data_IF_488497565871
#
_entry.id   IF_488497565871
#
_cell.length_a   1.000
_cell.length_b   1.000
_cell.length_c   1.000
_cell.angle_alpha   90.00
_cell.angle_beta   90.00
_cell.angle_gamma   90.00
#
_symmetry.space_group_name_H-M   'P 1'
#
loop_
_entity.id
_entity.type
_entity.pdbx_description
1 polymer ?
#
# COMPACT_ATOMS: atom_id res chain seq x y z
N UNK A 1 -24.36 -2.53 9.40
CA UNK A 1 -23.23 -2.54 8.80
C UNK A 1 -22.39 -1.40 8.15
N UNK A 2 -23.41 0.35 8.26
CA UNK A 2 -23.04 1.68 7.81
C UNK A 2 -22.11 2.40 8.83
N UNK A 3 -22.39 1.52 10.23
CA UNK A 3 -21.06 3.15 10.91
C UNK A 3 -19.19 2.52 11.06
N UNK A 4 -18.88 1.45 9.89
CA UNK A 4 -17.67 1.43 10.58
C UNK A 4 -16.77 1.50 9.03
N UNK A 5 -17.55 2.06 8.22
CA UNK A 5 -16.68 2.83 6.68
C UNK A 5 -16.61 3.69 7.32
N UNK A 6 -17.50 4.63 7.83
CA UNK A 6 -16.88 5.61 8.20
C UNK A 6 -15.13 6.21 8.89
N UNK A 7 -15.12 5.11 9.44
CA UNK A 7 -13.95 5.12 10.26
C UNK A 7 -12.42 4.54 9.70
N UNK A 8 -12.89 3.47 8.49
CA UNK A 8 -11.73 2.99 7.75
C UNK A 8 -11.44 4.31 6.70
N UNK A 9 -12.49 4.85 6.03
CA UNK A 9 -12.04 6.29 5.34
C UNK A 9 -11.29 7.37 5.81
N UNK A 10 -11.56 7.60 7.12
CA UNK A 10 -10.92 8.69 7.80
C UNK A 10 -9.40 8.27 8.01
N UNK A 11 -9.25 6.71 8.51
CA UNK A 11 -7.90 6.54 8.86
C UNK A 11 -7.14 6.07 7.48
N UNK A 12 -7.21 5.39 6.57
CA UNK A 12 -7.06 5.46 5.24
C UNK A 12 -6.28 6.73 4.61
N UNK A 13 -7.14 7.79 4.71
CA UNK A 13 -6.91 9.07 4.48
C UNK A 13 -5.26 10.03 4.80
N UNK A 14 -5.44 9.06 6.24
CA UNK A 14 -4.03 9.46 7.33
C UNK A 14 -2.98 8.89 6.99
N UNK A 15 -3.06 7.51 5.82
CA UNK A 15 -1.68 7.20 5.46
C UNK A 15 -1.45 7.61 3.92
N UNK A 16 -2.20 8.58 3.28
CA UNK A 16 -1.59 8.85 2.30
C UNK A 16 -0.63 10.11 2.58
N UNK A 17 0.47 10.22 2.23
CA UNK A 17 1.42 11.00 2.31
C UNK A 17 2.79 11.00 2.94
N UNK A 18 2.60 9.13 3.95
CA UNK A 18 3.31 8.39 4.43
C UNK A 18 3.69 7.97 4.08
N UNK A 19 5.54 7.25 4.16
CA UNK A 19 6.11 6.56 4.26
C UNK A 19 5.59 5.17 5.15
N UNK A 20 5.10 4.25 3.98
CA UNK A 20 5.06 3.21 4.61
C UNK A 20 6.20 1.89 3.74
N UNK A 21 6.47 1.06 5.11
CA UNK A 21 7.64 0.15 4.66
C UNK A 21 6.65 -1.64 4.37
N UNK A 22 6.73 -1.67 2.65
CA UNK A 22 5.76 -2.64 2.27
C UNK A 22 6.79 -3.75 2.20
N UNK A 23 6.14 -5.13 2.19
CA UNK A 23 7.03 -6.24 1.50
C UNK A 23 6.40 -6.69 0.78
N UNK A 24 7.06 -7.00 -0.54
CA UNK A 24 6.40 -6.81 -1.73
C UNK A 24 6.44 -8.86 -2.13
N UNK A 25 5.00 -8.72 -2.62
CA UNK A 25 4.62 -10.29 -2.04
C UNK A 25 4.67 -10.65 -3.90
N UNK A 26 4.69 -9.81 -5.13
CA UNK A 26 4.30 -9.95 -6.74
C UNK A 26 5.50 -8.68 -7.09
N UNK A 27 6.21 -9.08 -8.05
CA UNK A 27 6.92 -8.02 -8.71
C UNK A 27 6.83 -8.40 -10.05
N UNK A 28 6.16 -7.35 -11.28
CA UNK A 28 5.89 -7.49 -12.87
C UNK A 28 7.16 -6.21 -13.16
N UNK A 29 8.21 -6.23 -13.23
CA UNK A 29 9.26 -5.35 -14.15
C UNK A 29 8.84 -4.26 -13.33
N UNK A 30 8.06 -3.27 -13.76
CA UNK A 30 8.03 -1.82 -13.12
C UNK A 30 6.84 -1.60 -12.19
N UNK A 31 6.40 -2.33 -12.16
CA UNK A 31 5.30 -2.41 -10.98
C UNK A 31 5.41 -3.64 -10.18
N UNK A 32 5.11 -3.59 -8.88
CA UNK A 32 4.54 -4.44 -7.71
C UNK A 32 3.54 -4.29 -7.09
N UNK A 33 3.56 -5.28 -6.30
CA UNK A 33 2.34 -5.76 -5.32
C UNK A 33 2.66 -6.09 -3.95
N UNK A 34 2.43 -5.30 -3.35
CA UNK A 34 2.52 -5.72 -1.79
C UNK A 34 1.67 -5.87 -0.66
N UNK A 35 2.13 -6.03 0.17
CA UNK A 35 0.81 -5.69 1.91
C UNK A 35 2.24 -5.03 2.86
N UNK A 36 1.53 -4.12 3.11
CA UNK A 36 2.19 -3.02 3.73
C UNK A 36 1.97 -3.57 5.52
N UNK A 37 3.46 -3.44 6.58
CA UNK A 37 3.24 -4.61 7.93
C UNK A 37 3.08 -4.25 8.81
N UNK A 38 1.93 -2.67 9.03
CA UNK A 38 1.53 -2.55 10.15
C UNK A 38 -0.17 -2.62 10.24
N UNK A 39 -0.71 -3.42 9.03
CA UNK A 39 -2.18 -3.50 9.19
C UNK A 39 -2.68 -4.81 9.17
N UNK A 40 -3.54 -5.32 10.46
CA UNK A 40 -4.78 -6.15 10.32
C UNK A 40 -5.24 -7.27 9.32
N UNK A 41 -5.56 -8.29 9.26
CA UNK A 41 -5.61 -8.47 7.98
C UNK A 41 -7.40 -8.22 7.44
N UNK A 42 -7.72 -6.97 8.54
CA UNK A 42 -9.34 -6.84 7.82
C UNK A 42 -9.19 -5.66 7.34
N UNK A 43 -8.20 -5.14 6.79
CA UNK A 43 -8.31 -3.41 6.45
C UNK A 43 -7.26 -3.53 5.08
N UNK A 44 -7.38 -4.92 4.28
CA UNK A 44 -6.74 -5.39 3.19
C UNK A 44 -6.90 -4.54 2.00
N UNK A 45 -6.01 -3.85 1.72
CA UNK A 45 -5.76 -2.89 0.46
C UNK A 45 -4.63 -3.42 -0.39
N UNK A 46 -4.66 -4.15 -1.61
CA UNK A 46 -3.36 -4.31 -2.49
C UNK A 46 -2.82 -2.75 -2.44
N UNK A 47 -1.44 -2.97 -1.97
CA UNK A 47 -0.85 -1.64 -2.43
C UNK A 47 0.40 -2.10 -3.73
N UNK A 48 -0.27 -0.90 -4.63
CA UNK A 48 0.14 -1.28 -6.16
C UNK A 48 1.36 -0.02 -5.86
N UNK A 49 2.87 -0.20 -6.46
CA UNK A 49 4.00 0.45 -5.99
C UNK A 49 4.55 0.49 -7.30
N UNK A 50 4.76 1.68 -7.75
CA UNK A 50 5.52 1.91 -9.18
C UNK A 50 6.89 2.26 -8.79
N UNK A 51 7.70 1.52 -9.45
CA UNK A 51 9.07 1.55 -9.00
C UNK A 51 10.18 2.07 -10.37
N UNK A 52 10.82 3.03 -10.33
CA UNK A 52 12.00 2.63 -11.84
C UNK A 52 12.65 1.76 -11.91
N UNK A 53 13.27 0.79 -10.86
CA UNK A 53 13.82 0.10 -10.50
C UNK A 53 12.94 -1.52 -10.32
N UNK A 54 13.25 -2.56 -11.24
CA UNK A 54 12.60 -4.25 -10.65
C UNK A 54 13.12 -4.02 -9.35
N UNK A 55 11.58 -4.50 -8.74
CA UNK A 55 11.64 -4.81 -7.61
C UNK A 55 12.04 -6.11 -7.05
N UNK A 56 12.27 -6.79 -5.71
CA UNK A 56 12.55 -7.90 -6.05
C UNK A 56 11.41 -8.70 -4.46
N UNK A 57 10.46 -9.61 -5.03
CA UNK A 57 9.61 -10.34 -4.16
C UNK A 57 10.24 -10.93 -2.74
N UNK A 58 9.53 -10.66 -1.65
CA UNK A 58 10.53 -10.98 -0.44
C UNK A 58 11.28 -9.77 0.22
N UNK A 59 11.64 -8.62 -0.60
CA UNK A 59 11.79 -7.37 0.29
C UNK A 59 10.95 -6.35 0.08
N UNK A 60 11.40 -6.36 1.94
CA UNK A 60 11.13 -4.97 2.44
C UNK A 60 11.31 -3.67 1.87
N UNK A 61 10.52 -2.79 0.92
CA UNK A 61 10.97 -1.51 0.13
C UNK A 61 9.90 -0.33 1.48
N UNK A 62 10.39 0.57 1.42
CA UNK A 62 9.70 1.72 1.64
C UNK A 62 8.84 2.73 0.33
N UNK A 63 7.87 2.56 0.64
CA UNK A 63 6.53 3.08 -0.40
C UNK A 63 6.00 4.22 0.03
N UNK A 64 6.23 5.24 -0.79
CA UNK A 64 5.13 7.12 -0.46
C UNK A 64 4.48 6.54 -1.06
N UNK A 65 2.99 6.87 -0.31
CA UNK A 65 1.31 6.49 -0.41
C UNK A 65 1.43 7.93 -0.76
N UNK A 66 0.90 7.95 -2.46
CA UNK A 66 0.78 8.79 -3.09
C UNK A 66 -0.79 9.38 -3.03
N UNK A 67 -1.56 8.07 -3.17
CA UNK A 67 -3.19 8.63 -3.16
C UNK A 67 -3.78 7.22 -2.60
N UNK A 68 -4.48 7.08 -2.11
CA UNK A 68 -5.30 6.05 -1.57
C UNK A 68 -6.73 6.14 -2.76
N UNK A 69 -7.04 4.62 -3.04
CA UNK A 69 -8.80 4.58 -4.01
C UNK A 69 -9.62 3.67 -2.50
N UNK A 70 -11.12 3.78 -3.19
CA UNK A 70 -11.73 3.10 -1.95
C UNK A 70 -11.72 1.92 -1.14
N UNK A 71 -10.31 0.37 -1.83
CA UNK A 71 -9.72 -0.04 -1.39
C UNK A 71 -8.24 -0.67 -1.33
N UNK A 72 -7.95 0.23 -2.73
CA UNK A 72 -6.61 -0.02 -2.75
C UNK A 72 -5.74 1.14 -2.46
N UNK A 73 -4.49 1.12 -2.55
CA UNK A 73 -2.87 1.93 -2.22
C UNK A 73 -2.20 2.41 -3.15
N UNK A 74 -2.02 3.61 -4.04
CA UNK A 74 -1.21 3.24 -5.28
C UNK A 74 0.01 4.47 -4.07
N UNK A 75 1.31 3.79 -4.08
CA UNK A 75 2.43 4.61 -4.55
C UNK A 75 4.20 4.40 -5.10
N UNK A 76 4.95 5.14 -4.55
CA UNK A 76 6.04 5.24 -5.41
C UNK A 76 7.28 4.69 -4.07
N UNK A 77 7.74 3.45 -4.83
CA UNK A 77 9.07 2.99 -4.29
C UNK A 77 10.52 4.24 -4.22
N UNK A 78 10.67 4.81 -2.51
CA UNK A 78 11.74 5.86 -2.69
C UNK A 78 13.02 4.96 -2.52
#
# INVERSE_FOLDING_TARGET
MAKQQKISTHLLKKKVGKRLQILIDESQGKIAKGLSQYDAPEIDGVVYISSRLPLRVGEFVIVKIERSDAYDLYGIAV
#
